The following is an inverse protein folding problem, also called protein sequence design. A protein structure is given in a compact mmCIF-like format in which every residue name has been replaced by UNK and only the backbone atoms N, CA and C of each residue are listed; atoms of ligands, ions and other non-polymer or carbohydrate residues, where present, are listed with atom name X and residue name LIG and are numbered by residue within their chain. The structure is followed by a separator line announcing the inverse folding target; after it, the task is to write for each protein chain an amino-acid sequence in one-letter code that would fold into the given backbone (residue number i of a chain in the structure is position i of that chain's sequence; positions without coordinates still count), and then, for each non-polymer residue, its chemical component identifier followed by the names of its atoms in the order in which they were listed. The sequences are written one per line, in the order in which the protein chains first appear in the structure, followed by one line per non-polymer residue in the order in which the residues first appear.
data_IF_020485249863
#
_entry.id   IF_020485249863
#
_cell.length_a   1.000
_cell.length_b   1.000
_cell.length_c   1.000
_cell.angle_alpha   90.00
_cell.angle_beta   90.00
_cell.angle_gamma   90.00
#
_symmetry.space_group_name_H-M   'P 1'
#
loop_
_entity.id
_entity.type
_entity.pdbx_description
1 polymer ?
#
# COMPACT_ATOMS: atom_id res chain seq x y z
N UNK A 1 7.45 -53.59 20.49
CA UNK A 1 7.34 -53.98 19.47
C UNK A 1 8.44 -53.79 18.39
N UNK A 2 9.75 -53.83 18.72
CA UNK A 2 10.09 -55.00 18.01
C UNK A 2 10.16 -55.30 16.93
N UNK A 3 11.38 -55.44 15.42
CA UNK A 3 12.83 -55.81 16.07
C UNK A 3 12.71 -55.45 14.70
N UNK A 4 14.78 -55.29 13.97
CA UNK A 4 15.29 -56.11 13.37
C UNK A 4 16.53 -55.69 12.43
N UNK A 5 17.68 -55.10 12.70
CA UNK A 5 18.94 -55.90 13.31
C UNK A 5 19.06 -56.00 11.65
N UNK A 6 20.87 -55.82 11.49
CA UNK A 6 21.76 -56.32 11.59
C UNK A 6 23.27 -55.65 10.68
N UNK A 7 24.54 -54.56 11.73
CA UNK A 7 25.36 -55.24 11.65
C UNK A 7 26.37 -55.24 10.57
N UNK A 8 27.60 -54.53 10.88
CA UNK A 8 28.88 -55.61 10.86
C UNK A 8 30.25 -54.55 10.99
N UNK A 9 30.67 -54.10 12.14
CA UNK A 9 32.25 -53.93 12.43
C UNK A 9 33.39 -53.04 11.40
N UNK A 10 34.25 -52.17 12.41
CA UNK A 10 35.07 -52.62 13.61
C UNK A 10 35.68 -51.42 13.89
N UNK A 11 36.15 -51.46 15.02
CA UNK A 11 37.12 -51.11 15.91
C UNK A 11 37.38 -49.47 15.87
N UNK A 12 37.64 -49.13 17.49
CA UNK A 12 38.47 -48.21 18.24
C UNK A 12 39.71 -49.02 18.75
N UNK A 13 41.24 -48.46 18.70
CA UNK A 13 41.31 -47.33 19.93
C UNK A 13 42.25 -46.05 19.42
N UNK A 14 42.46 -45.01 20.14
CA UNK A 14 42.59 -44.31 21.08
C UNK A 14 44.31 -44.53 20.32
N UNK A 15 45.68 -43.39 19.84
CA UNK A 15 45.38 -42.35 21.25
C UNK A 15 46.35 -41.14 20.42
N UNK A 16 46.40 -40.04 21.19
CA UNK A 16 47.14 -38.73 20.92
C UNK A 16 48.52 -38.31 20.33
N UNK A 17 48.55 -37.61 19.21
CA UNK A 17 49.81 -36.77 18.71
C UNK A 17 49.86 -35.83 18.63
N UNK A 18 50.98 -35.30 19.54
CA UNK A 18 51.43 -34.12 19.75
C UNK A 18 51.75 -34.07 18.45
N UNK A 19 51.48 -32.72 17.80
CA UNK A 19 51.97 -31.92 16.58
C UNK A 19 52.68 -30.76 16.88
N UNK A 20 53.72 -30.62 17.10
CA UNK A 20 54.65 -29.33 17.32
C UNK A 20 54.00 -28.13 16.29
N UNK A 21 53.34 -27.18 16.12
CA UNK A 21 53.20 -25.63 15.67
C UNK A 21 54.88 -25.15 15.17
N UNK A 22 55.24 -25.16 14.04
CA UNK A 22 56.20 -24.79 13.66
C UNK A 22 55.35 -23.06 12.85
N UNK A 23 56.13 -22.22 13.53
CA UNK A 23 55.80 -20.88 13.06
C UNK A 23 55.95 -20.72 11.69
N UNK A 24 54.71 -20.63 10.95
CA UNK A 24 55.10 -20.15 9.55
C UNK A 24 56.08 -18.70 9.58
N UNK A 25 57.03 -18.60 8.63
CA UNK A 25 57.71 -17.34 8.33
C UNK A 25 57.24 -16.54 7.60
N UNK A 26 56.39 -15.77 8.14
CA UNK A 26 55.61 -14.89 7.46
C UNK A 26 56.30 -13.51 8.35
N UNK A 27 56.80 -13.40 9.19
CA UNK A 27 57.59 -12.50 9.94
C UNK A 27 58.96 -11.60 8.99
N UNK A 28 59.58 -12.65 8.20
CA UNK A 28 60.61 -12.44 7.38
C UNK A 28 60.14 -11.77 5.79
N UNK A 29 58.71 -12.34 5.53
CA UNK A 29 58.41 -11.68 4.20
C UNK A 29 58.21 -9.85 4.15
N UNK A 30 57.95 -10.28 5.46
CA UNK A 30 56.82 -8.48 6.26
C UNK A 30 58.11 -7.69 6.16
N UNK A 31 59.29 -7.69 6.72
CA UNK A 31 60.49 -7.04 7.19
C UNK A 31 61.16 -6.71 5.60
N UNK A 32 61.48 -8.09 4.72
CA UNK A 32 61.82 -7.77 3.78
C UNK A 32 60.78 -7.07 2.50
N UNK A 33 59.97 -7.05 2.59
CA UNK A 33 58.57 -6.23 2.19
C UNK A 33 58.66 -4.86 2.44
N UNK A 34 59.07 -4.58 3.66
CA UNK A 34 58.98 -2.89 4.07
C UNK A 34 60.45 -2.44 4.53
N UNK A 35 61.57 -3.32 3.81
CA UNK A 35 62.90 -3.04 3.67
C UNK A 35 62.75 -2.25 2.36
N UNK A 36 61.99 -3.41 1.11
CA UNK A 36 62.24 -2.94 -0.21
C UNK A 36 61.02 -1.82 -0.92
N UNK A 37 60.42 -1.57 0.29
CA UNK A 37 59.70 -0.25 0.77
C UNK A 37 60.36 0.88 0.78
N UNK A 38 61.21 0.59 1.79
CA UNK A 38 61.76 1.99 2.43
C UNK A 38 63.33 2.25 1.80
N UNK A 39 64.08 1.32 0.80
CA UNK A 39 64.63 1.25 -0.41
C UNK A 39 64.59 1.41 -1.76
N UNK A 40 63.09 1.83 -1.74
CA UNK A 40 62.81 2.32 -3.07
C UNK A 40 62.36 3.67 -3.25
N UNK A 41 62.01 4.14 -1.41
CA UNK A 41 61.45 4.93 -1.11
C UNK A 41 62.66 6.43 -0.34
N UNK A 42 64.33 5.58 -0.77
CA UNK A 42 65.24 6.29 -0.81
C UNK A 42 65.12 8.08 -1.32
N UNK A 43 65.08 9.18 -0.86
CA UNK A 43 65.00 9.95 -1.28
C UNK A 43 65.97 10.78 -2.32
N UNK A 44 65.86 11.21 -3.29
CA UNK A 44 67.25 11.19 -4.09
C UNK A 44 68.03 12.58 -3.06
N UNK A 45 69.02 12.93 -3.39
CA UNK A 45 69.64 13.38 -2.59
C UNK A 45 69.34 15.19 -2.80
N UNK A 46 69.30 15.76 -1.29
CA UNK A 46 68.41 16.91 -1.38
C UNK A 46 69.04 18.12 -1.90
N UNK A 47 68.70 18.70 -3.11
CA UNK A 47 69.23 19.97 -3.89
C UNK A 47 68.18 21.23 -3.47
N UNK A 48 69.20 21.78 -1.81
CA UNK A 48 68.60 22.81 -1.39
C UNK A 48 68.34 24.08 -2.40
N UNK A 49 69.40 24.22 -3.90
CA UNK A 49 68.80 24.80 -4.65
C UNK A 49 67.70 25.13 -5.18
N UNK A 50 67.18 24.05 -5.77
CA UNK A 50 65.70 23.83 -6.26
C UNK A 50 64.61 23.82 -5.61
N UNK A 51 65.12 23.89 -4.12
CA UNK A 51 64.04 24.27 -3.11
C UNK A 51 63.56 25.45 -2.51
N UNK A 52 64.60 26.03 -2.78
CA UNK A 52 64.65 27.85 -2.66
C UNK A 52 63.98 28.23 -3.86
N UNK A 53 64.68 27.94 -5.12
CA UNK A 53 63.54 28.23 -6.14
C UNK A 53 62.27 27.52 -6.25
N UNK A 54 61.39 26.84 -5.95
CA UNK A 54 60.33 26.22 -5.99
C UNK A 54 59.54 27.24 -4.58
N UNK A 55 60.14 27.64 -3.46
CA UNK A 55 59.64 28.81 -2.64
C UNK A 55 59.15 30.05 -2.97
N UNK A 56 60.28 30.68 -4.12
CA UNK A 56 60.16 31.76 -5.17
C UNK A 56 59.09 31.79 -5.64
N UNK A 57 58.93 30.88 -6.47
CA UNK A 57 57.98 30.51 -7.52
C UNK A 57 56.27 30.32 -6.38
N UNK A 58 56.33 29.47 -5.28
CA UNK A 58 55.26 29.70 -4.63
C UNK A 58 54.97 30.55 -4.20
N UNK A 59 55.89 31.59 -3.71
CA UNK A 59 55.43 32.81 -3.40
C UNK A 59 55.18 34.15 -4.21
N UNK A 60 55.66 33.69 -5.52
CA UNK A 60 55.43 34.52 -6.44
C UNK A 60 53.96 34.10 -7.24
N UNK A 61 53.31 32.50 -7.37
CA UNK A 61 51.93 32.66 -7.47
C UNK A 61 50.87 32.93 -6.54
N UNK A 62 49.87 33.52 -7.49
CA UNK A 62 48.75 33.83 -6.91
C UNK A 62 47.93 32.61 -6.27
N UNK A 63 47.65 31.18 -6.73
CA UNK A 63 47.17 30.29 -6.44
C UNK A 63 48.09 29.10 -6.03
N UNK A 64 47.60 28.07 -5.82
CA UNK A 64 48.37 26.90 -5.32
C UNK A 64 47.86 25.73 -6.19
N UNK A 65 46.34 25.76 -6.80
CA UNK A 65 45.61 25.19 -7.44
C UNK A 65 46.31 25.06 -9.35
N UNK A 66 47.13 24.57 -10.01
CA UNK A 66 47.66 24.85 -11.28
C UNK A 66 46.50 24.93 -12.38
N UNK A 67 46.65 25.63 -13.21
CA UNK A 67 45.53 26.15 -14.11
C UNK A 67 45.71 24.64 -15.11
N UNK A 68 44.22 24.80 -16.08
CA UNK A 68 44.29 23.63 -17.14
C UNK A 68 45.29 23.51 -17.92
N UNK A 69 45.83 25.08 -18.28
CA UNK A 69 46.36 24.52 -19.06
C UNK A 69 48.05 23.80 -18.58
N UNK A 70 48.66 24.62 -17.25
CA UNK A 70 49.46 23.63 -16.47
C UNK A 70 49.40 21.95 -16.34
N UNK A 71 48.05 21.71 -16.46
CA UNK A 71 47.81 20.72 -16.32
C UNK A 71 47.75 19.44 -17.54
N UNK A 72 47.92 20.20 -18.53
CA UNK A 72 48.20 19.42 -20.05
C UNK A 72 49.76 19.30 -20.12
N UNK A 73 50.40 19.70 -19.60
CA UNK A 73 52.03 19.77 -19.58
C UNK A 73 52.54 18.50 -18.45
N UNK A 74 51.64 18.01 -17.78
CA UNK A 74 52.21 17.17 -16.55
C UNK A 74 52.57 15.87 -17.20
N UNK A 75 51.65 15.90 -18.88
CA UNK A 75 52.37 14.22 -19.26
C UNK A 75 53.31 15.02 -19.91
N UNK A 76 54.18 15.94 -20.41
CA UNK A 76 55.88 15.93 -20.30
C UNK A 76 56.90 15.52 -19.19
N UNK A 77 56.64 15.65 -17.96
CA UNK A 77 57.22 15.19 -16.87
C UNK A 77 56.96 13.91 -15.93
N UNK A 78 55.79 13.49 -16.36
CA UNK A 78 55.58 11.64 -15.80
C UNK A 78 56.52 10.47 -16.50
N UNK A 79 56.82 9.68 -15.35
CA UNK A 79 57.58 8.83 -16.36
C UNK A 79 56.36 7.75 -16.90
N UNK A 80 56.90 6.33 -17.49
CA UNK A 80 55.33 5.32 -18.07
C UNK A 80 54.83 4.88 -17.10
N UNK A 81 55.49 4.99 -16.19
CA UNK A 81 54.59 4.21 -14.76
C UNK A 81 53.77 4.71 -14.00
N UNK A 82 54.32 6.32 -13.92
CA UNK A 82 52.81 7.11 -13.16
C UNK A 82 51.78 7.30 -13.81
N UNK A 83 52.17 7.54 -15.17
CA UNK A 83 50.64 8.16 -16.50
C UNK A 83 50.03 6.37 -16.12
N UNK A 84 50.66 5.43 -15.91
CA UNK A 84 50.02 3.89 -15.56
C UNK A 84 49.05 4.07 -14.73
N UNK A 85 49.92 4.31 -13.39
CA UNK A 85 49.19 4.04 -12.40
C UNK A 85 47.95 5.16 -12.63
N UNK A 86 48.69 6.38 -12.55
CA UNK A 86 47.35 7.37 -13.17
C UNK A 86 45.76 7.33 -13.83
N UNK A 87 46.39 6.47 -14.94
CA UNK A 87 45.17 5.91 -15.66
C UNK A 87 44.01 5.06 -15.35
N UNK A 88 44.98 3.75 -14.11
CA UNK A 88 44.45 3.03 -13.35
C UNK A 88 43.34 3.75 -12.49
N UNK A 89 44.16 4.51 -11.79
CA UNK A 89 43.31 6.03 -10.34
C UNK A 89 41.89 6.01 -10.85
N UNK A 90 42.23 6.53 -12.17
CA UNK A 90 41.30 7.44 -12.82
C UNK A 90 40.21 6.68 -13.16
N UNK A 91 40.43 5.59 -13.88
CA UNK A 91 39.28 4.22 -14.38
C UNK A 91 38.81 3.64 -12.86
N UNK A 92 39.72 3.39 -11.56
CA UNK A 92 38.65 3.25 -10.80
C UNK A 92 37.61 4.26 -10.19
N UNK A 93 37.89 5.32 -9.95
CA UNK A 93 37.69 6.45 -10.09
C UNK A 93 36.42 6.80 -10.66
N UNK A 94 36.10 6.68 -11.95
CA UNK A 94 34.59 6.56 -12.48
C UNK A 94 34.00 5.39 -12.21
N UNK A 95 34.41 4.53 -12.01
CA UNK A 95 33.83 2.71 -11.67
C UNK A 95 33.08 3.50 -10.42
N UNK A 96 33.92 4.20 -9.48
CA UNK A 96 33.06 4.31 -7.84
C UNK A 96 32.44 5.62 -8.42
N UNK A 97 32.24 6.26 -8.77
CA UNK A 97 31.33 7.43 -9.35
C UNK A 97 30.21 7.00 -9.94
N UNK A 98 30.17 5.97 -10.86
CA UNK A 98 29.35 5.11 -11.48
C UNK A 98 28.65 4.32 -10.28
N UNK A 99 29.05 3.83 -9.59
CA UNK A 99 28.63 3.03 -9.04
C UNK A 99 27.99 3.77 -7.40
N UNK A 100 28.37 4.43 -7.36
CA UNK A 100 27.86 5.43 -5.90
C UNK A 100 26.82 6.25 -6.75
N UNK A 101 26.79 6.84 -7.91
CA UNK A 101 25.80 7.23 -8.68
C UNK A 101 24.32 6.72 -9.09
N UNK A 102 24.44 5.21 -9.33
CA UNK A 102 23.66 4.19 -9.48
C UNK A 102 23.25 4.19 -8.09
N UNK A 103 24.03 3.84 -6.96
CA UNK A 103 23.69 3.29 -5.29
C UNK A 103 22.61 4.76 -5.14
N UNK A 104 23.14 6.21 -5.49
CA UNK A 104 21.78 6.99 -5.32
C UNK A 104 20.89 7.05 -5.58
N UNK A 105 20.85 6.60 -7.43
CA UNK A 105 19.67 6.48 -8.05
C UNK A 105 18.77 5.82 -7.36
N UNK A 106 19.06 4.21 -7.14
CA UNK A 106 18.45 3.32 -6.49
C UNK A 106 18.00 3.70 -5.05
N UNK A 107 18.70 4.02 -4.38
CA UNK A 107 18.01 4.50 -3.04
C UNK A 107 17.66 5.83 -2.53
N UNK A 108 17.33 6.87 -3.81
CA UNK A 108 16.19 7.85 -3.88
C UNK A 108 15.25 7.20 -4.99
N UNK A 109 15.00 6.85 -5.56
CA UNK A 109 13.96 6.09 -6.22
C UNK A 109 12.76 5.58 -5.37
N UNK A 110 11.82 6.45 -5.33
CA UNK A 110 10.57 6.83 -4.96
C UNK A 110 9.50 6.19 -5.34
N UNK A 111 9.06 4.62 -5.80
CA UNK A 111 7.97 4.52 -6.49
C UNK A 111 6.37 5.19 -5.65
N UNK A 112 6.00 5.96 -7.09
CA UNK A 112 4.81 7.18 -6.01
C UNK A 112 3.74 5.97 -7.20
N UNK A 113 2.33 6.05 -6.16
CA UNK A 113 1.23 6.13 -7.23
C UNK A 113 1.09 6.86 -7.76
N UNK A 114 0.54 6.23 -9.73
CA UNK A 114 0.25 7.04 -10.68
C UNK A 114 -1.17 6.68 -10.98
N UNK A 115 -1.87 7.89 -10.54
CA UNK A 115 -3.19 7.63 -10.66
C UNK A 115 -3.90 8.00 -11.92
N UNK A 116 -4.87 6.94 -11.99
CA UNK A 116 -5.91 6.30 -13.68
C UNK A 116 -5.70 5.00 -13.44
N UNK A 117 -6.02 4.71 -14.73
CA UNK A 117 -6.17 2.99 -15.20
C UNK A 117 -7.20 2.59 -15.26
N UNK A 118 -7.96 1.80 -15.19
CA UNK A 118 -8.99 0.72 -15.20
C UNK A 118 -8.50 -0.83 -14.24
N UNK A 119 -9.15 -1.09 -13.15
CA UNK A 119 -9.29 -2.62 -12.47
C UNK A 119 -10.47 -3.56 -12.74
N UNK A 120 -10.27 -4.58 -13.52
CA UNK A 120 -11.54 -5.01 -13.92
C UNK A 120 -11.40 -6.64 -12.80
N UNK A 121 -12.72 -6.50 -11.85
CA UNK A 121 -12.29 -7.55 -10.93
C UNK A 121 -13.53 -8.90 -11.06
N UNK A 122 -13.06 -9.79 -11.06
CA UNK A 122 -14.24 -10.82 -11.52
C UNK A 122 -14.89 -11.59 -10.02
N UNK A 123 -16.10 -11.45 -9.91
CA UNK A 123 -16.90 -11.95 -9.06
C UNK A 123 -18.13 -13.22 -9.25
N UNK A 124 -17.85 -13.71 -8.11
CA UNK A 124 -19.28 -15.23 -8.54
C UNK A 124 -20.48 -14.78 -8.11
N UNK A 125 -21.61 -14.74 -8.64
CA UNK A 125 -22.83 -14.14 -8.41
C UNK A 125 -23.07 -13.18 -9.03
N UNK A 126 -24.32 -12.04 -8.49
CA UNK A 126 -24.83 -11.02 -9.06
C UNK A 126 -25.18 -10.11 -8.10
N UNK A 127 -25.62 -8.99 -8.72
CA UNK A 127 -25.71 -7.65 -7.58
C UNK A 127 -26.74 -7.72 -7.85
N UNK A 128 -27.98 -7.49 -6.49
CA UNK A 128 -29.14 -7.80 -6.38
C UNK A 128 -29.85 -6.36 -5.59
N UNK A 129 -29.35 -5.83 -4.56
CA UNK A 129 -29.23 -4.54 -4.25
C UNK A 129 -28.34 -3.82 -3.48
N UNK A 130 -27.42 -2.92 -4.19
CA UNK A 130 -26.71 -2.18 -3.69
C UNK A 130 -27.15 -1.02 -2.97
N UNK A 131 -27.59 -1.13 -1.74
CA UNK A 131 -28.18 -0.48 -0.31
C UNK A 131 -27.91 -0.62 0.85
N UNK A 132 -27.07 -0.21 1.63
CA UNK A 132 -26.52 -0.37 3.28
C UNK A 132 -27.91 -1.31 3.66
N UNK A 133 -29.34 -1.00 3.61
CA UNK A 133 -30.41 -1.31 4.16
C UNK A 133 -30.72 -3.42 4.28
N UNK A 134 -29.68 -3.56 2.89
CA UNK A 134 -30.33 -4.71 2.23
C UNK A 134 -29.05 -5.55 2.06
N UNK A 135 -27.93 -4.76 1.51
CA UNK A 135 -26.84 -4.98 0.81
C UNK A 135 -26.07 -6.44 1.56
N UNK A 136 -25.98 -6.07 3.44
CA UNK A 136 -25.77 -7.43 4.12
C UNK A 136 -25.76 -8.80 3.80
N UNK A 137 -27.04 -9.08 3.22
CA UNK A 137 -27.28 -10.33 2.96
C UNK A 137 -26.95 -11.01 1.71
N UNK A 138 -26.00 -10.38 0.28
CA UNK A 138 -25.09 -10.50 -0.18
C UNK A 138 -23.69 -10.17 -0.49
N UNK A 139 -23.11 -10.76 -0.27
CA UNK A 139 -21.40 -10.58 -0.43
C UNK A 139 -21.07 -9.26 -1.45
N UNK A 140 -21.50 -9.66 -2.70
CA UNK A 140 -21.41 -9.02 -3.97
C UNK A 140 -22.35 -7.57 -3.84
N UNK A 141 -23.55 -7.58 -2.92
CA UNK A 141 -23.93 -6.22 -2.99
C UNK A 141 -23.49 -5.31 -1.84
N UNK A 142 -22.92 -6.09 -0.84
CA UNK A 142 -22.36 -5.76 0.20
C UNK A 142 -20.65 -5.17 -0.34
N UNK A 143 -20.31 -5.76 -1.12
CA UNK A 143 -18.44 -5.59 -1.66
C UNK A 143 -19.05 -3.70 -2.48
N UNK A 144 -19.67 -3.71 -3.28
CA UNK A 144 -20.13 -3.02 -3.90
C UNK A 144 -20.47 -1.19 -3.37
N UNK A 145 -21.33 -1.91 -2.33
CA UNK A 145 -21.90 -0.64 -1.13
C UNK A 145 -20.64 -0.13 -0.84
N UNK A 146 -19.92 -0.62 0.00
CA UNK A 146 -18.68 -0.14 1.04
C UNK A 146 -18.12 0.83 0.16
N UNK A 147 -17.52 0.80 -1.20
CA UNK A 147 -17.52 1.52 -2.19
C UNK A 147 -18.22 2.79 -2.92
N UNK A 148 -19.18 2.58 -2.73
CA UNK A 148 -20.46 3.49 -3.08
C UNK A 148 -20.97 4.22 -1.49
N UNK A 149 -21.30 3.98 -0.91
CA UNK A 149 -21.65 4.49 0.41
C UNK A 149 -20.59 4.96 0.92
N UNK A 150 -20.24 5.97 2.10
CA UNK A 150 -19.86 6.23 3.29
C UNK A 150 -20.52 5.87 4.69
N UNK A 151 -19.91 5.34 5.63
CA UNK A 151 -20.17 4.96 6.53
C UNK A 151 -19.97 5.69 7.83
N UNK A 152 -20.41 5.68 9.32
CA UNK A 152 -20.11 6.56 10.17
C UNK A 152 -18.92 5.71 10.70
N UNK A 153 -18.64 4.93 10.91
CA UNK A 153 -17.18 3.81 11.27
C UNK A 153 -16.79 3.39 9.90
N UNK A 154 -15.69 2.82 9.75
CA UNK A 154 -15.02 1.64 9.10
C UNK A 154 -14.48 0.80 9.84
N UNK A 155 -13.70 -0.29 8.48
CA UNK A 155 -13.14 -1.07 9.17
C UNK A 155 -11.33 -0.93 8.36
N UNK A 156 -10.07 -0.68 8.83
CA UNK A 156 -9.34 -0.67 8.07
C UNK A 156 -8.38 -2.31 7.85
N UNK A 157 -7.72 -1.94 7.17
CA UNK A 157 -6.76 -3.53 6.68
C UNK A 157 -6.59 -4.49 7.71
N UNK A 158 -6.75 -4.23 9.09
CA UNK A 158 -5.85 -4.90 10.33
C UNK A 158 -7.04 -5.40 10.63
N UNK A 159 -8.32 -4.49 10.30
CA UNK A 159 -9.98 -5.00 11.01
C UNK A 159 -10.18 -3.75 12.42
N UNK A 160 -9.87 -3.24 12.26
CA UNK A 160 -9.23 -2.23 13.37
C UNK A 160 -10.85 -0.81 12.79
N UNK A 161 -11.63 -0.53 13.77
CA UNK A 161 -12.47 0.78 13.89
C UNK A 161 -11.69 1.70 13.48
N UNK A 162 -11.63 2.29 12.15
CA UNK A 162 -11.32 4.17 12.24
C UNK A 162 -12.71 4.57 11.81
N UNK A 163 -12.21 6.06 12.05
CA UNK A 163 -13.19 6.96 11.66
C UNK A 163 -13.37 7.10 9.62
N UNK A 164 -14.78 7.64 9.76
CA UNK A 164 -15.07 7.64 8.44
C UNK A 164 -15.63 8.79 8.08
N UNK A 165 -17.54 9.12 8.61
CA UNK A 165 -18.09 10.34 8.25
C UNK A 165 -18.04 10.89 10.03
N UNK A 166 -17.85 10.03 11.09
CA UNK A 166 -17.43 10.41 11.91
C UNK A 166 -15.89 11.06 12.22
N UNK A 167 -15.78 12.47 12.75
CA UNK A 167 -14.98 13.14 13.34
C UNK A 167 -14.41 12.34 14.54
N UNK A 168 -15.34 12.46 15.33
CA UNK A 168 -14.91 11.79 16.77
C UNK A 168 -16.31 11.33 17.72
N UNK A 169 -16.26 10.22 18.45
CA UNK A 169 -17.46 9.97 19.42
C UNK A 169 -16.42 9.89 20.78
N UNK A 170 -18.22 10.65 21.72
CA UNK A 170 -17.63 10.22 23.37
C UNK A 170 -19.29 9.37 23.53
N UNK A 171 -18.70 8.62 24.22
CA UNK A 171 -19.67 7.53 25.54
C UNK A 171 -19.94 8.04 26.59
N UNK A 172 -21.11 8.06 27.20
CA UNK A 172 -21.32 8.41 28.29
C UNK A 172 -21.19 7.31 29.64
N UNK A 173 -20.90 7.91 30.61
CA UNK A 173 -20.37 6.57 31.53
C UNK A 173 -20.86 5.66 31.86
N UNK A 174 -22.87 6.01 31.50
CA UNK A 174 -23.93 5.04 31.54
C UNK A 174 -23.40 4.00 30.42
N UNK A 175 -22.86 3.80 29.74
CA UNK A 175 -22.66 3.40 28.07
C UNK A 175 -23.71 2.88 27.09
N UNK A 176 -24.73 4.39 27.64
CA UNK A 176 -26.48 4.09 26.47
C UNK A 176 -26.27 5.34 25.76
N UNK A 177 -25.11 6.24 26.35
CA UNK A 177 -25.21 7.45 25.11
C UNK A 177 -24.20 7.18 24.60
N UNK A 178 -24.04 7.23 22.98
CA UNK A 178 -22.65 7.95 22.39
C UNK A 178 -23.42 9.24 21.31
N UNK A 179 -22.27 9.87 21.46
CA UNK A 179 -22.73 11.43 20.82
C UNK A 179 -21.40 11.72 19.67
N UNK A 180 -21.85 11.46 18.53
CA UNK A 180 -21.00 11.52 17.34
C UNK A 180 -21.00 12.70 16.43
N UNK A 181 -19.73 13.50 16.41
CA UNK A 181 -19.70 14.58 15.46
C UNK A 181 -19.07 13.96 14.13
N UNK A 182 -20.31 14.37 13.14
CA UNK A 182 -19.80 14.08 12.16
C UNK A 182 -19.55 15.73 11.28
N UNK A 183 -18.58 14.88 9.95
CA UNK A 183 -17.86 15.39 9.38
C UNK A 183 -18.84 17.05 8.42
N UNK A 184 -18.20 17.65 8.16
CA UNK A 184 -18.96 19.16 7.30
C UNK A 184 -18.55 18.83 6.17
N UNK A 185 -17.67 18.27 5.35
CA UNK A 185 -17.35 18.22 3.71
C UNK A 185 -17.47 17.33 3.25
N UNK A 186 -18.26 16.33 3.73
CA UNK A 186 -18.79 15.26 2.86
C UNK A 186 -20.11 15.52 2.07
N UNK A 187 -19.72 15.30 0.63
CA UNK A 187 -20.66 15.25 -0.24
C UNK A 187 -21.36 13.70 -1.16
N UNK A 188 -22.69 13.97 -1.15
CA UNK A 188 -23.24 12.86 -2.20
C UNK A 188 -22.57 13.11 -3.81
N UNK A 189 -22.31 11.94 -4.55
CA UNK A 189 -22.00 11.95 -5.66
C UNK A 189 -22.76 13.20 -7.12
N UNK A 190 -24.28 13.56 -6.27
CA UNK A 190 -24.85 14.26 -7.28
C UNK A 190 -24.22 15.91 -6.70
N UNK A 191 -23.29 15.92 -5.70
CA UNK A 191 -22.58 17.58 -5.30
C UNK A 191 -23.42 17.78 -4.08
N UNK A 192 -24.60 17.36 -3.76
CA UNK A 192 -24.99 18.01 -2.81
C UNK A 192 -24.52 17.59 -1.17
N UNK A 193 -24.60 18.19 -0.26
CA UNK A 193 -24.13 18.28 1.00
C UNK A 193 -24.73 16.95 1.75
N UNK A 194 -23.68 16.04 2.52
CA UNK A 194 -24.36 14.75 2.92
C UNK A 194 -24.51 15.60 4.16
N UNK A 195 -25.70 15.57 5.18
CA UNK A 195 -26.03 15.91 6.12
C UNK A 195 -26.20 14.69 7.28
N UNK A 196 -26.21 15.71 8.85
CA UNK A 196 -26.50 14.76 9.72
C UNK A 196 -28.47 14.34 9.19
N UNK A 197 -29.12 14.69 8.85
CA UNK A 197 -30.53 14.56 8.61
C UNK A 197 -30.42 13.12 8.36
N UNK A 198 -29.67 12.61 6.54
CA UNK A 198 -29.33 11.97 5.90
C UNK A 198 -28.89 10.28 7.01
N UNK A 199 -28.25 10.79 7.91
CA UNK A 199 -28.41 9.54 9.10
C UNK A 199 -29.25 9.41 9.51
N UNK A 200 -30.07 10.10 10.44
CA UNK A 200 -31.12 10.37 11.12
C UNK A 200 -32.23 9.53 10.34
N UNK A 201 -32.18 9.91 9.01
CA UNK A 201 -33.19 9.25 8.09
C UNK A 201 -33.50 7.56 7.82
N UNK A 202 -31.97 7.38 7.63
CA UNK A 202 -31.40 5.94 7.57
C UNK A 202 -31.66 5.14 8.71
N UNK A 203 -31.53 5.48 9.73
CA UNK A 203 -32.20 5.08 11.06
C UNK A 203 -33.48 5.21 11.40
N UNK A 204 -33.69 5.66 10.89
CA UNK A 204 -35.52 5.69 10.76
C UNK A 204 -35.46 4.70 9.86
N UNK A 205 -35.41 4.11 8.29
CA UNK A 205 -35.94 3.52 7.20
C UNK A 205 -35.39 1.98 7.73
N UNK A 206 -34.23 2.16 8.65
CA UNK A 206 -33.91 0.85 9.51
C UNK A 206 -35.32 0.32 10.31
N UNK A 207 -35.44 1.19 11.16
CA UNK A 207 -36.70 0.57 11.94
C UNK A 207 -37.98 0.84 11.51
N UNK A 208 -38.20 1.58 10.34
CA UNK A 208 -39.52 1.59 9.71
C UNK A 208 -39.83 -0.21 9.35
N UNK A 209 -40.82 -1.39 9.13
CA UNK A 209 -41.10 -2.48 9.22
C UNK A 209 -41.08 -2.57 7.31
N UNK A 210 -41.83 -1.78 6.80
CA UNK A 210 -42.27 -1.42 5.50
C UNK A 210 -40.33 -1.56 4.57
N UNK A 211 -39.74 -1.23 4.82
CA UNK A 211 -38.49 -1.06 4.09
C UNK A 211 -38.10 -2.51 4.31
N UNK A 212 -37.96 -3.65 5.18
CA UNK A 212 -37.81 -4.57 5.84
C UNK A 212 -36.13 -4.82 6.07
N UNK A 213 -35.75 -3.83 6.32
CA UNK A 213 -34.33 -3.93 6.32
C UNK A 213 -33.86 -5.03 7.31
N UNK A 214 -32.94 -5.42 6.82
CA UNK A 214 -31.90 -6.33 7.32
C UNK A 214 -31.14 -6.54 8.59
N UNK A 215 -31.04 -5.11 9.01
CA UNK A 215 -30.48 -4.18 10.17
C UNK A 215 -31.73 -4.22 11.23
N UNK A 216 -32.78 -4.06 10.80
CA UNK A 216 -33.87 -3.64 12.25
C UNK A 216 -33.64 -4.28 13.20
N UNK A 217 -33.19 -5.85 13.51
CA UNK A 217 -33.42 -6.72 14.36
C UNK A 217 -32.28 -5.83 15.53
N UNK A 218 -31.03 -5.28 14.52
CA UNK A 218 -29.83 -4.95 15.17
C UNK A 218 -29.85 -3.92 15.95
N UNK A 219 -30.96 -3.23 15.46
CA UNK A 219 -30.95 -1.45 15.88
C UNK A 219 -32.33 -1.15 16.81
N UNK A 220 -32.89 -2.34 17.06
CA UNK A 220 -34.41 -2.46 17.83
C UNK A 220 -33.51 -1.70 19.53
N UNK A 221 -34.40 -0.95 19.63
CA UNK A 221 -33.81 -0.06 21.45
C UNK A 221 -32.90 0.65 20.95
N UNK A 222 -32.38 1.50 19.35
CA UNK A 222 -31.49 2.57 19.41
C UNK A 222 -32.40 3.54 19.01
N UNK A 223 -32.13 4.72 19.59
CA UNK A 223 -32.36 5.87 19.27
C UNK A 223 -32.06 7.02 18.74
N UNK A 224 -32.26 7.50 17.89
CA UNK A 224 -30.88 8.82 16.90
C UNK A 224 -31.62 9.95 16.75
N UNK A 225 -30.99 11.00 17.30
CA UNK A 225 -31.28 12.34 17.39
C UNK A 225 -30.16 13.27 16.84
N UNK A 226 -30.64 14.33 16.17
CA UNK A 226 -29.58 15.14 15.80
C UNK A 226 -29.89 16.27 17.23
N UNK A 227 -28.77 16.20 17.64
CA UNK A 227 -28.08 17.00 18.88
C UNK A 227 -27.52 18.36 18.44
N UNK A 228 -27.00 19.03 17.17
CA UNK A 228 -26.52 20.45 16.46
C UNK A 228 -26.51 19.68 14.84
N UNK A 229 -26.53 20.75 14.28
CA UNK A 229 -26.02 20.75 12.77
C UNK A 229 -25.01 19.83 12.11
N UNK A 230 -23.99 19.60 12.77
CA UNK A 230 -22.96 18.46 12.54
C UNK A 230 -22.89 17.20 13.55
N UNK A 231 -23.95 16.90 14.30
CA UNK A 231 -23.49 16.32 15.97
C UNK A 231 -25.08 15.33 16.05
N UNK A 232 -24.68 13.89 16.40
CA UNK A 232 -26.08 13.31 16.50
C UNK A 232 -25.68 12.58 17.73
N UNK A 233 -26.67 12.06 18.61
CA UNK A 233 -27.10 11.35 19.51
C UNK A 233 -27.60 10.23 19.54
N UNK A 234 -26.80 8.64 20.08
CA UNK A 234 -27.61 7.91 20.17
C UNK A 234 -27.59 7.25 21.43
N UNK A 235 -29.01 7.20 21.81
CA UNK A 235 -28.94 6.56 23.14
C UNK A 235 -29.86 5.23 22.91
N UNK A 236 -29.37 4.19 23.88
CA UNK A 236 -29.12 2.89 23.90
C UNK A 236 -30.52 2.36 25.09
N UNK A 237 -31.40 1.43 24.99
CA UNK A 237 -31.86 0.99 25.95
C UNK A 237 -31.32 0.31 26.85
N UNK A 238 -30.21 -0.67 26.37
CA UNK A 238 -29.08 -1.32 27.21
C UNK A 238 -27.84 -0.85 26.83
N UNK A 239 -26.90 -0.74 27.94
CA UNK A 239 -25.32 -0.10 27.65
C UNK A 239 -24.40 -1.49 26.77
N UNK A 240 -23.84 -0.77 25.77
CA UNK A 240 -23.31 -1.85 25.04
C UNK A 240 -22.20 -0.93 24.19
N UNK A 241 -20.76 -1.65 24.92
CA UNK A 241 -19.58 -0.86 24.67
C UNK A 241 -19.11 -1.09 22.81
N UNK A 242 -19.37 -2.06 22.49
CA UNK A 242 -19.14 -2.60 21.47
C UNK A 242 -20.11 -1.55 20.28
N UNK A 243 -21.12 -1.55 20.53
CA UNK A 243 -22.40 0.25 20.03
C UNK A 243 -21.12 0.72 18.41
N UNK A 244 -20.25 1.29 18.51
CA UNK A 244 -19.76 1.98 17.65
C UNK A 244 -19.43 1.04 15.90
N UNK A 245 -19.04 -0.71 16.34
CA UNK A 245 -18.97 -1.56 15.45
C UNK A 245 -19.57 -1.53 14.82
N UNK A 246 -20.96 -1.48 14.98
CA UNK A 246 -22.19 -1.96 14.51
C UNK A 246 -22.40 -0.77 13.40
N UNK A 247 -21.94 0.43 13.33
CA UNK A 247 -22.21 1.73 12.89
C UNK A 247 -21.04 1.89 11.44
N UNK A 248 -20.83 0.52 11.36
CA UNK A 248 -19.91 0.36 9.86
C UNK A 248 -20.27 -0.15 8.67
N UNK A 249 -21.94 0.59 7.99
CA UNK A 249 -22.87 0.62 7.30
C UNK A 249 -23.08 1.95 6.63
N UNK A 250 -23.04 1.57 5.54
CA UNK A 250 -23.01 3.02 4.56
C UNK A 250 -24.58 3.27 5.09
N UNK A 251 -24.44 5.38 4.65
CA UNK A 251 -25.52 6.50 4.88
C UNK A 251 -26.45 6.41 3.57
N UNK A 252 -27.88 6.95 3.33
CA UNK A 252 -28.74 6.57 2.61
C UNK A 252 -28.95 8.08 2.08
N UNK A 253 -29.08 8.57 0.77
CA UNK A 253 -29.43 10.18 0.72
C UNK A 253 -30.99 10.64 0.98
N UNK A 254 -31.09 10.74 2.10
CA UNK A 254 -32.46 11.43 2.20
C UNK A 254 -33.61 11.80 1.34
N UNK A 255 -32.92 13.05 0.75
CA UNK A 255 -33.44 14.14 -0.37
C UNK A 255 -33.93 12.66 -1.32
N UNK A 256 -33.29 11.42 -1.99
CA UNK A 256 -33.49 10.58 -2.96
C UNK A 256 -34.49 9.40 -2.31
N UNK A 257 -34.08 9.02 -1.10
CA UNK A 257 -35.35 7.50 -0.56
C UNK A 257 -36.23 8.12 -0.29
N UNK A 258 -36.62 9.66 0.50
CA UNK A 258 -37.58 10.14 1.30
C UNK A 258 -38.87 9.83 0.10
N UNK A 259 -38.63 9.90 -1.05
CA UNK A 259 -39.70 10.16 -2.48
C UNK A 259 -40.15 8.99 -2.72
N UNK A 260 -39.31 7.69 -2.07
CA UNK A 260 -40.03 6.42 -2.86
C UNK A 260 -40.80 5.75 -1.53
N UNK A 261 -41.87 5.35 -1.96
CA UNK A 261 -42.91 4.63 -0.59
C UNK A 261 -41.98 3.68 0.05
N UNK A 262 -42.22 3.28 1.36
CA UNK A 262 -41.06 2.39 1.78
C UNK A 262 -41.73 1.07 1.46
N UNK A 263 -42.64 0.30 0.99
CA UNK A 263 -43.10 -0.39 0.36
C UNK A 263 -42.13 -1.33 -0.72
N UNK A 264 -41.75 0.03 -0.96
CA UNK A 264 -41.75 -0.56 -2.72
C UNK A 264 -39.90 0.00 -2.88
N UNK A 265 -39.45 0.44 -1.55
CA UNK A 265 -38.11 0.59 -1.70
C UNK A 265 -37.39 -0.71 -2.56
N UNK A 266 -37.23 -1.75 -2.07
CA UNK A 266 -36.61 -2.86 -2.48
C UNK A 266 -36.98 -2.60 -4.21
N UNK A 267 -38.00 -2.36 -5.05
CA UNK A 267 -38.30 -2.53 -6.25
C UNK A 267 -37.55 -1.45 -6.92
N UNK A 268 -36.89 -0.17 -6.40
CA UNK A 268 -36.40 0.94 -7.18
C UNK A 268 -34.97 0.38 -8.15
N UNK A 269 -35.47 1.08 -8.90
CA UNK A 269 -33.83 1.23 -10.16
C UNK A 269 -32.67 1.89 -9.13
N UNK A 270 -32.94 2.85 -8.52
CA UNK A 270 -31.59 2.69 -7.38
C UNK A 270 -30.78 1.78 -6.53
N UNK A 271 -31.77 1.10 -6.33
CA UNK A 271 -30.92 -0.44 -5.73
C UNK A 271 -29.95 -0.72 -6.96
N UNK A 272 -29.83 -0.79 -8.19
CA UNK A 272 -29.00 -1.30 -9.25
C UNK A 272 -28.35 0.14 -10.08
N UNK A 273 -28.75 1.16 -9.54
CA UNK A 273 -27.93 2.46 -9.60
C UNK A 273 -27.71 3.92 -8.76
N UNK A 274 -27.51 3.24 -7.23
CA UNK A 274 -27.13 3.96 -6.45
C UNK A 274 -26.35 5.24 -6.68
N UNK A 275 -26.64 6.57 -5.60
CA UNK A 275 -26.14 7.54 -5.62
C UNK A 275 -25.97 7.57 -4.26
N UNK A 276 -24.42 7.40 -3.65
CA UNK A 276 -24.04 7.60 -2.63
C UNK A 276 -22.85 8.84 -2.27
N UNK A 277 -22.29 8.45 -0.99
CA UNK A 277 -21.09 9.65 -0.81
C UNK A 277 -19.62 8.96 -0.85
N UNK A 278 -19.31 7.77 -1.26
CA UNK A 278 -18.17 7.39 -1.29
C UNK A 278 -17.14 7.09 -1.95
N UNK A 279 -15.99 6.31 -2.33
CA UNK A 279 -14.68 6.91 -2.99
C UNK A 279 -14.76 6.72 -4.52
N UNK A 280 -16.68 5.37 -4.50
CA UNK A 280 -16.53 5.62 -6.19
C UNK A 280 -18.02 5.57 -6.47
N UNK A 281 -18.32 6.56 -7.75
CA UNK A 281 -19.77 6.34 -7.95
C UNK A 281 -20.25 5.27 -9.30
N UNK A 282 -21.37 4.99 -9.05
CA UNK A 282 -21.80 4.04 -10.20
C UNK A 282 -21.80 5.26 -12.09
N UNK A 283 -21.52 4.57 -12.74
CA UNK A 283 -21.08 4.74 -13.98
C UNK A 283 -21.90 4.26 -14.85
N UNK A 284 -22.01 2.63 -14.81
CA UNK A 284 -23.08 2.04 -16.24
C UNK A 284 -22.70 0.50 -15.59
N UNK A 285 -23.63 -0.02 -16.37
CA UNK A 285 -24.21 -1.75 -16.01
C UNK A 285 -24.16 -2.60 -17.49
N UNK A 286 -24.11 -3.35 -18.01
CA UNK A 286 -24.57 -4.04 -18.84
C UNK A 286 -25.25 -5.68 -18.23
N UNK A 287 -26.36 -5.81 -18.86
CA UNK A 287 -27.06 -6.76 -18.92
C UNK A 287 -27.01 -7.89 -19.61
N UNK A 288 -27.18 -8.91 -19.69
CA UNK A 288 -27.12 -9.93 -20.83
C UNK A 288 -29.15 -10.19 -21.01
N UNK A 289 -29.03 -11.12 -22.41
CA UNK A 289 -30.46 -10.98 -22.46
C UNK A 289 -31.79 -11.42 -21.50
N UNK A 290 -31.29 -11.97 -20.74
CA UNK A 290 -31.83 -12.77 -19.50
C UNK A 290 -32.20 -11.44 -18.27
N UNK A 291 -31.41 -10.15 -19.03
CA UNK A 291 -31.61 -9.32 -17.38
C UNK A 291 -30.48 -9.36 -16.55
N UNK A 292 -30.08 -10.80 -16.68
CA UNK A 292 -28.71 -10.45 -15.71
C UNK A 292 -27.39 -9.65 -15.60
N UNK A 293 -27.34 -9.09 -14.72
CA UNK A 293 -26.03 -7.82 -14.83
C UNK A 293 -25.09 -9.06 -14.87
N UNK A 294 -23.90 -8.29 -16.23
CA UNK A 294 -22.23 -8.79 -16.60
C UNK A 294 -21.66 -8.11 -16.02
N UNK A 295 -21.62 -7.13 -16.31
CA UNK A 295 -20.59 -6.11 -15.88
C UNK A 295 -20.79 -4.52 -15.03
N UNK A 296 -20.61 -4.40 -13.99
CA UNK A 296 -21.26 -2.95 -13.63
C UNK A 296 -19.89 -1.94 -13.60
N UNK A 297 -19.80 -1.23 -13.79
CA UNK A 297 -18.96 -0.11 -13.78
C UNK A 297 -19.17 0.68 -12.83
N UNK A 298 -18.06 1.11 -11.74
CA UNK A 298 -17.62 2.40 -11.45
C UNK A 298 -17.01 3.49 -11.92
N UNK A 299 -16.87 4.65 -11.22
CA UNK A 299 -15.99 6.12 -11.73
C UNK A 299 -15.59 6.38 -10.05
N UNK A 300 -13.68 6.85 -10.07
CA UNK A 300 -13.71 7.56 -8.91
C UNK A 300 -14.24 8.53 -8.57
N UNK A 301 -14.81 8.76 -7.39
CA UNK A 301 -15.21 10.48 -6.73
C UNK A 301 -14.41 11.16 -6.86
N UNK A 302 -14.56 12.11 -7.69
CA UNK A 302 -12.81 13.27 -7.66
C UNK A 302 -13.44 14.28 -6.46
N UNK A 303 -14.66 14.44 -5.93
CA UNK A 303 -14.78 15.24 -4.51
C UNK A 303 -14.92 14.17 -3.15
N UNK A 304 -14.90 13.13 -3.42
CA UNK A 304 -14.19 12.20 -1.91
C UNK A 304 -13.54 13.08 -1.16
N UNK A 305 -13.91 13.20 0.05
CA UNK A 305 -13.73 13.59 1.29
C UNK A 305 -12.44 13.25 2.03
N UNK A 306 -12.24 12.23 1.87
CA UNK A 306 -11.29 11.26 2.03
C UNK A 306 -9.88 11.16 1.10
N UNK A 307 -9.10 10.62 0.49
CA UNK A 307 -8.02 10.49 0.03
C UNK A 307 -8.69 9.44 -1.42
N UNK A 308 -8.86 10.13 -2.27
CA UNK A 308 -9.02 10.32 -3.89
C UNK A 308 -8.56 8.70 -4.66
N UNK A 309 -9.21 7.56 -4.03
CA UNK A 309 -9.01 6.28 -5.40
C UNK A 309 -7.43 6.42 -6.31
N UNK A 310 -6.95 5.63 -6.25
CA UNK A 310 -5.64 6.09 -7.39
C UNK A 310 -6.25 5.15 -8.89
N UNK A 311 -7.07 4.43 -8.73
CA UNK A 311 -7.75 3.56 -9.99
C UNK A 311 -8.83 4.40 -10.27
N UNK A 312 -8.95 4.93 -11.40
CA UNK A 312 -9.78 6.18 -12.29
C UNK A 312 -11.32 4.84 -12.31
N UNK A 313 -11.04 3.66 -12.77
CA UNK A 313 -12.37 3.20 -13.50
C UNK A 313 -12.71 1.81 -12.57
N UNK A 314 -12.94 1.20 -11.87
CA UNK A 314 -13.49 0.14 -11.41
C UNK A 314 -14.60 -0.43 -11.92
N UNK A 315 -14.08 -1.95 -13.11
CA UNK A 315 -15.50 -3.03 -12.88
C UNK A 315 -15.52 -4.17 -12.21
N UNK A 316 -16.95 -4.26 -12.03
CA UNK A 316 -17.08 -5.85 -11.56
C UNK A 316 -17.64 -6.42 -13.07
N UNK A 317 -16.93 -7.80 -12.76
CA UNK A 317 -17.40 -9.26 -13.89
C UNK A 317 -17.88 -10.27 -13.42
N UNK A 318 -19.26 -10.46 -13.36
CA UNK A 318 -19.71 -11.43 -12.47
C UNK A 318 -19.99 -12.85 -13.36
N UNK A 319 -19.12 -13.93 -13.01
CA UNK A 319 -19.27 -14.58 -13.55
C UNK A 319 -20.33 -15.89 -12.73
N UNK A 320 -20.73 -17.13 -13.42
CA UNK A 320 -21.91 -18.06 -13.04
C UNK A 320 -21.26 -18.59 -11.86
N UNK A 321 -19.36 -19.50 -12.25
CA UNK A 321 -18.61 -20.08 -11.44
C UNK A 321 -17.64 -19.97 -11.54
N UNK A 322 -16.29 -20.93 -11.00
CA UNK A 322 -15.19 -20.48 -10.79
C UNK A 322 -14.41 -20.43 -12.24
N UNK A 323 -14.80 -21.68 -12.94
CA UNK A 323 -14.16 -22.19 -14.21
C UNK A 323 -14.23 -20.99 -15.47
N UNK A 324 -15.00 -20.23 -15.32
CA UNK A 324 -15.25 -18.85 -16.29
C UNK A 324 -14.46 -17.78 -15.61
N UNK A 325 -14.28 -17.58 -14.35
CA UNK A 325 -13.34 -16.51 -13.75
C UNK A 325 -11.78 -16.71 -13.95
N UNK A 326 -11.84 -18.11 -13.96
CA UNK A 326 -10.55 -18.68 -13.89
C UNK A 326 -9.75 -18.39 -14.93
N UNK A 327 -10.83 -18.55 -16.64
CA UNK A 327 -10.61 -18.72 -17.71
C UNK A 327 -9.91 -17.11 -18.40
N UNK A 328 -11.18 -16.37 -17.28
CA UNK A 328 -11.18 -14.73 -17.74
C UNK A 328 -9.64 -14.04 -17.28
N UNK A 329 -9.19 -14.67 -16.12
CA UNK A 329 -7.92 -14.37 -15.37
C UNK A 329 -6.72 -14.58 -16.24
N UNK A 330 -6.67 -16.06 -16.34
CA UNK A 330 -5.64 -16.66 -17.61
C UNK A 330 -5.55 -15.73 -19.00
N UNK A 331 -6.59 -15.11 -19.16
CA UNK A 331 -6.50 -14.57 -20.74
C UNK A 331 -6.59 -13.03 -20.48
N UNK A 332 -5.80 -12.72 -19.08
CA UNK A 332 -6.02 -10.96 -18.71
C UNK A 332 -6.75 -10.26 -18.78
N UNK A 333 -8.34 -10.93 -19.06
CA UNK A 333 -9.69 -10.28 -19.12
C UNK A 333 -10.15 -9.44 -18.05
N UNK A 334 -9.80 -10.17 -16.80
CA UNK A 334 -9.49 -9.26 -15.60
C UNK A 334 -8.15 -9.60 -14.64
N UNK A 335 -8.23 -8.40 -13.59
CA UNK A 335 -6.90 -8.26 -12.99
C UNK A 335 -7.16 -9.03 -11.59
N UNK A 336 -8.00 -9.64 -11.28
CA UNK A 336 -8.49 -9.89 -9.96
C UNK A 336 -10.06 -10.65 -10.10
N UNK A 337 -9.58 -11.80 -8.90
CA UNK A 337 -10.71 -12.39 -8.46
C UNK A 337 -11.11 -11.90 -6.96
N UNK A 338 -12.35 -11.97 -6.70
CA UNK A 338 -12.56 -11.63 -4.95
C UNK A 338 -11.94 -12.86 -4.13
N UNK A 339 -12.78 -13.82 -4.77
CA UNK A 339 -12.12 -14.86 -3.92
C UNK A 339 -12.21 -16.09 -4.80
N UNK A 340 -11.20 -17.22 -4.61
CA UNK A 340 -10.63 -18.85 -4.93
C UNK A 340 -10.57 -19.42 -3.99
N UNK A 341 -11.09 -20.20 -4.19
CA UNK A 341 -11.20 -22.04 -3.08
C UNK A 341 -9.97 -22.23 -3.67
N UNK A 342 -9.12 -22.89 -2.40
CA UNK A 342 -7.60 -23.79 -2.67
C UNK A 342 -7.77 -24.49 -3.56
N UNK A 343 -8.37 -25.27 -4.11
CA UNK A 343 -8.71 -26.65 -5.03
C UNK A 343 -8.56 -25.96 -6.57
N UNK A 344 -8.73 -24.90 -6.58
CA UNK A 344 -8.57 -24.28 -8.26
C UNK A 344 -7.42 -23.43 -8.29
N UNK A 345 -6.38 -23.69 -7.49
CA UNK A 345 -5.17 -22.93 -7.44
C UNK A 345 -4.16 -23.58 -8.65
N UNK A 346 -4.79 -25.00 -8.99
CA UNK A 346 -3.43 -25.57 -9.68
C UNK A 346 -3.98 -25.05 -11.26
N UNK A 347 -5.26 -24.39 -11.50
CA UNK A 347 -5.75 -24.10 -12.53
C UNK A 347 -4.94 -22.34 -12.95
N UNK A 348 -4.60 -21.96 -12.01
CA UNK A 348 -4.24 -21.24 -12.37
C UNK A 348 -2.85 -20.72 -13.64
N UNK A 349 -3.09 -20.28 -14.48
CA UNK A 349 -1.47 -19.72 -15.61
C UNK A 349 -0.68 -19.20 -14.77
N UNK A 350 -0.14 -19.07 -14.05
CA UNK A 350 0.68 -17.46 -13.71
C UNK A 350 2.02 -17.28 -14.66
#
# INVERSE_FOLDING_TARGET
MEIIVDSITTNNPNPAKKTEKKPLKIKAQWSDFKVSLKNKFRKKPFNKQADYDKKLVYSLSSSKIPTIRQIAYIGKFLTRKEILIIRTCTVIIFICLSFMGMKFYTNNLREVPVAGGDYREGIIGTPKYINPLYSSVNDVDNDIGQLVYSSIFKRDKDGKLINDLAENFTAAADGKSYVIDVRGDALWHTGEPLTVDDIVFTFGAIKNPEYKSTLRLSFTGVEVQKTGDKQITFTLSEPYAAFPEMLTFGILPEAVWSQIAPESALLAEINLKPIGSGMYKFSSLIKDKNGAVRSYNLKANENYYGKRPFIDNFTFVFYGGYEEAIAALNSNAINGISYLPKSWKSELIA
#
